data_IF_590769335327
#
_entry.id   IF_590769335327
#
_cell.length_a   1.000
_cell.length_b   1.000
_cell.length_c   1.000
_cell.angle_alpha   90.00
_cell.angle_beta   90.00
_cell.angle_gamma   90.00
#
_symmetry.space_group_name_H-M   'P 1'
#
loop_
_entity.id
_entity.type
_entity.pdbx_description
1 polymer ?
#
# COMPACT_ATOMS: atom_id res chain seq x y z
N UNK A 1 2.76 4.38 -23.99
CA UNK A 1 4.20 2.98 -23.62
C UNK A 1 3.91 2.22 -22.68
N UNK A 2 4.14 1.08 -22.75
CA UNK A 2 3.64 -0.34 -21.70
C UNK A 2 3.58 -0.11 -20.14
N UNK A 3 3.26 -0.33 -19.37
CA UNK A 3 3.45 -0.27 -18.05
C UNK A 3 4.55 -1.37 -17.44
N UNK A 4 5.63 -1.36 -16.68
CA UNK A 4 6.57 -2.23 -16.31
C UNK A 4 6.33 -2.45 -15.08
N UNK A 5 6.66 -4.15 -14.47
CA UNK A 5 6.10 -4.43 -13.08
C UNK A 5 7.87 -3.90 -12.53
N UNK A 6 7.80 -2.60 -11.54
CA UNK A 6 8.98 -2.34 -11.29
C UNK A 6 9.97 -3.07 -10.06
N UNK A 7 11.09 -2.76 -9.92
CA UNK A 7 11.89 -3.64 -9.03
C UNK A 7 11.49 -3.94 -8.28
N UNK A 8 11.64 -4.52 -7.05
CA UNK A 8 11.80 -4.79 -5.70
C UNK A 8 12.51 -3.82 -5.16
N UNK A 9 12.46 -2.77 -4.19
CA UNK A 9 13.73 -1.77 -3.53
C UNK A 9 14.45 -2.92 -2.44
N UNK A 10 14.41 -4.11 -2.75
CA UNK A 10 15.78 -5.16 -1.74
C UNK A 10 15.31 -6.62 -2.27
N UNK A 11 16.13 -7.63 -2.24
CA UNK A 11 16.14 -8.90 -2.14
C UNK A 11 15.20 -9.55 -1.84
N UNK A 12 14.23 -10.62 -2.28
CA UNK A 12 12.78 -11.24 -1.83
C UNK A 12 12.99 -12.07 -0.55
N UNK A 13 14.00 -12.07 -0.51
CA UNK A 13 14.32 -12.90 1.04
C UNK A 13 14.73 -11.58 2.17
N UNK A 14 15.21 -10.35 2.13
CA UNK A 14 15.18 -9.47 2.48
C UNK A 14 14.60 -9.06 3.97
N UNK A 15 13.42 -9.06 3.45
CA UNK A 15 12.19 -9.47 4.77
C UNK A 15 11.60 -10.30 5.67
N UNK A 16 12.84 -11.36 5.79
CA UNK A 16 12.66 -12.36 6.24
C UNK A 16 13.14 -12.06 8.16
N UNK A 17 12.72 -12.53 9.11
CA UNK A 17 11.55 -13.86 8.79
C UNK A 17 10.16 -13.27 8.86
N UNK A 18 9.56 -12.04 8.46
CA UNK A 18 8.61 -11.20 8.75
C UNK A 18 7.73 -11.28 7.20
N UNK A 19 8.50 -11.61 6.24
CA UNK A 19 7.86 -11.93 5.28
C UNK A 19 8.72 -12.89 4.20
N UNK A 20 8.33 -14.16 3.66
CA UNK A 20 9.40 -15.09 3.09
C UNK A 20 9.64 -14.61 1.89
N UNK A 21 10.60 -15.18 1.01
CA UNK A 21 10.82 -14.81 -0.09
C UNK A 21 9.68 -15.80 -1.08
N UNK A 22 9.18 -16.73 -0.75
CA UNK A 22 8.03 -17.53 -1.20
C UNK A 22 6.96 -16.91 -1.24
N UNK A 23 6.24 -15.89 -0.04
CA UNK A 23 5.12 -14.85 -0.45
C UNK A 23 5.55 -13.89 -1.34
N UNK A 24 7.11 -13.54 -1.27
CA UNK A 24 7.03 -12.70 -2.68
C UNK A 24 7.27 -13.12 -3.60
N UNK A 25 7.42 -14.39 -3.83
CA UNK A 25 7.62 -14.87 -5.35
C UNK A 25 5.93 -15.11 -5.82
N UNK A 26 5.02 -15.24 -5.18
CA UNK A 26 3.90 -15.06 -5.33
C UNK A 26 2.97 -13.73 -5.32
N UNK A 27 2.83 -13.01 -4.24
CA UNK A 27 2.67 -11.36 -3.82
C UNK A 27 3.34 -10.86 -5.31
N UNK A 28 4.65 -10.46 -5.51
CA UNK A 28 4.76 -9.52 -6.10
C UNK A 28 5.42 -10.36 -7.52
N UNK A 29 5.70 -11.74 -7.77
CA UNK A 29 5.81 -12.10 -9.41
C UNK A 29 4.89 -12.95 -9.84
N UNK A 30 3.77 -12.58 -9.01
CA UNK A 30 2.47 -13.49 -9.81
C UNK A 30 1.27 -12.18 -9.75
N UNK A 31 0.69 -11.81 -8.25
CA UNK A 31 -0.34 -10.91 -8.03
C UNK A 31 0.05 -9.62 -8.89
N UNK A 32 0.78 -9.00 -8.16
CA UNK A 32 1.46 -7.66 -9.00
C UNK A 32 2.15 -7.75 -10.49
N UNK A 33 2.31 -8.49 -10.88
CA UNK A 33 3.05 -8.88 -12.46
C UNK A 33 1.53 -9.07 -13.60
N UNK A 34 0.31 -9.90 -13.14
CA UNK A 34 -1.02 -10.08 -13.57
C UNK A 34 -1.38 -8.35 -13.58
N UNK A 35 -1.62 -7.79 -12.36
CA UNK A 35 -2.20 -6.82 -12.55
C UNK A 35 -1.59 -5.44 -13.39
N UNK A 36 -0.25 -5.96 -13.91
CA UNK A 36 0.24 -4.99 -14.40
C UNK A 36 -0.09 -5.23 -15.82
N UNK A 37 0.33 -7.27 -16.85
CA UNK A 37 -0.28 -7.54 -17.68
C UNK A 37 -1.65 -7.03 -17.54
N UNK A 38 -2.69 -7.06 -17.34
CA UNK A 38 -3.93 -7.44 -17.16
C UNK A 38 -4.22 -5.39 -17.37
N UNK A 39 -3.45 -4.64 -17.06
CA UNK A 39 -3.72 -3.10 -16.90
C UNK A 39 -3.36 -2.82 -18.42
N UNK A 40 -1.97 -3.25 -18.66
CA UNK A 40 -1.90 -3.37 -20.46
C UNK A 40 -2.34 -3.45 -21.65
N UNK A 41 -2.98 -4.95 -20.92
CA UNK A 41 -3.77 -5.26 -22.47
C UNK A 41 -5.41 -4.58 -22.43
N UNK A 42 -5.68 -3.75 -21.01
CA UNK A 42 -7.01 -3.04 -21.02
C UNK A 42 -6.69 -1.67 -21.71
N UNK A 43 -5.69 -1.13 -21.79
CA UNK A 43 -5.60 0.20 -21.82
C UNK A 43 -4.97 0.25 -23.31
N UNK A 44 -4.12 -0.73 -24.28
CA UNK A 44 -3.20 -0.55 -25.68
C UNK A 44 -3.42 -0.34 -26.64
N UNK A 45 -5.04 -0.05 -26.70
CA UNK A 45 -5.39 0.52 -27.95
C UNK A 45 -6.54 1.75 -27.34
N UNK A 46 -6.23 2.61 -26.05
CA UNK A 46 -6.68 3.48 -25.70
C UNK A 46 -5.74 5.20 -25.61
N UNK A 47 -6.31 6.22 -25.57
CA UNK A 47 -5.83 6.85 -24.82
C UNK A 47 -5.18 6.87 -23.62
N UNK A 48 -5.37 6.15 -22.91
CA UNK A 48 -4.54 5.57 -21.54
C UNK A 48 -3.10 5.25 -21.41
N UNK A 49 -3.21 4.57 -22.66
CA UNK A 49 -1.69 3.91 -23.02
C UNK A 49 -0.66 5.15 -22.60
N UNK A 50 -1.00 5.91 -22.74
CA UNK A 50 -0.32 7.32 -22.64
C UNK A 50 -0.06 8.24 -21.30
N UNK A 51 -1.15 8.01 -20.51
CA UNK A 51 -1.17 8.25 -19.30
C UNK A 51 -0.44 8.08 -17.95
N UNK A 52 -0.30 8.32 -16.82
CA UNK A 52 0.39 7.74 -15.63
C UNK A 52 -1.01 7.13 -15.10
N UNK A 53 -0.51 6.37 -14.17
CA UNK A 53 -0.78 5.29 -12.83
C UNK A 53 -2.22 6.17 -12.95
N UNK A 54 -1.70 7.29 -11.58
CA UNK A 54 -2.66 8.42 -11.02
C UNK A 54 -3.47 9.13 -11.84
N UNK A 55 -2.90 9.49 -13.50
CA UNK A 55 -4.53 9.68 -14.42
C UNK A 55 -5.46 8.71 -14.34
N UNK A 56 -4.71 7.64 -14.71
CA UNK A 56 -5.68 6.29 -15.40
C UNK A 56 -6.10 6.45 -14.07
N UNK A 57 -5.96 6.55 -12.44
CA UNK A 57 -6.94 5.81 -10.97
C UNK A 57 -7.48 6.78 -11.24
N UNK A 58 -7.48 8.07 -11.06
CA UNK A 58 -8.57 9.55 -10.85
C UNK A 58 -9.40 9.47 -12.08
N UNK A 59 -8.92 9.24 -13.49
CA UNK A 59 -10.03 9.17 -14.33
C UNK A 59 -11.65 8.26 -14.57
N UNK A 60 -10.85 6.92 -13.52
CA UNK A 60 -11.91 5.35 -14.00
C UNK A 60 -12.52 5.35 -12.67
N UNK A 61 -11.83 6.16 -11.01
CA UNK A 61 -12.29 6.03 -9.55
C UNK A 61 -13.89 6.01 -10.24
N UNK A 62 -14.81 6.41 -10.73
CA UNK A 62 -16.06 6.80 -10.39
C UNK A 62 -16.65 6.50 -11.89
N UNK A 63 -16.66 5.69 -12.36
CA UNK A 63 -16.68 5.43 -13.64
C UNK A 63 -17.22 3.76 -13.73
N UNK A 64 -17.84 3.28 -13.71
CA UNK A 64 -18.83 1.76 -13.23
C UNK A 64 -18.37 0.89 -14.52
N UNK A 65 -18.19 1.28 -15.79
CA UNK A 65 -18.12 0.82 -17.21
C UNK A 65 -16.23 0.37 -17.46
N UNK A 66 -15.71 1.49 -16.60
CA UNK A 66 -14.29 0.95 -16.54
C UNK A 66 -13.41 0.69 -15.40
N UNK A 67 -14.35 -0.02 -14.34
CA UNK A 67 -14.07 -0.80 -13.46
C UNK A 67 -12.94 -1.12 -13.42
N UNK A 68 -12.72 -2.78 -14.71
CA UNK A 68 -11.61 -3.12 -14.64
C UNK A 68 -9.93 -2.89 -15.07
N UNK A 69 -10.54 -1.46 -15.61
CA UNK A 69 -9.37 -0.84 -15.71
C UNK A 69 -8.62 0.04 -14.55
N UNK A 70 -9.96 0.36 -13.47
CA UNK A 70 -9.72 0.63 -12.01
C UNK A 70 -8.71 0.30 -11.43
N UNK A 71 -9.61 -1.00 -11.60
CA UNK A 71 -9.22 -1.80 -10.40
C UNK A 71 -7.73 -2.21 -10.71
N UNK A 72 -7.12 -2.66 -11.76
CA UNK A 72 -5.95 -3.36 -12.23
C UNK A 72 -4.72 -2.51 -12.04
N UNK A 73 -5.08 -0.72 -12.31
CA UNK A 73 -4.65 0.37 -12.19
C UNK A 73 -3.81 0.65 -10.56
N UNK A 74 -5.16 0.83 -10.18
CA UNK A 74 -4.87 0.95 -7.99
C UNK A 74 -4.32 -0.14 -7.51
N UNK A 75 -4.34 -0.95 -8.02
CA UNK A 75 -3.36 -2.59 -7.61
C UNK A 75 -2.00 -2.42 -8.32
N UNK A 76 -1.85 -1.77 -9.27
CA UNK A 76 -0.37 -1.57 -9.70
C UNK A 76 0.15 -0.48 -8.78
N UNK A 77 -0.23 0.55 -8.85
CA UNK A 77 -0.26 1.66 -7.42
C UNK A 77 0.05 1.21 -6.15
N UNK A 78 -0.77 0.57 -5.58
CA UNK A 78 -0.92 -0.11 -4.33
C UNK A 78 -0.19 -0.65 -4.10
N UNK A 79 0.26 -2.15 -4.81
CA UNK A 79 1.68 -2.93 -4.84
C UNK A 79 2.74 -2.28 -4.94
N UNK A 80 2.91 -1.18 -5.89
CA UNK A 80 4.24 -0.46 -5.92
C UNK A 80 4.72 0.35 -4.61
N UNK A 81 3.76 0.91 -4.03
CA UNK A 81 3.33 1.73 -2.99
C UNK A 81 4.16 1.01 -1.80
N UNK A 82 3.34 -0.05 -1.78
CA UNK A 82 3.61 -1.44 -0.45
C UNK A 82 5.31 -1.78 -0.32
N UNK A 83 5.80 -2.17 -1.67
CA UNK A 83 6.88 -2.58 -1.54
C UNK A 83 7.69 -1.44 -0.29
N UNK A 84 8.07 0.13 -0.93
CA UNK A 84 8.55 0.82 -0.63
C UNK A 84 7.87 1.54 0.58
N UNK A 85 6.65 0.93 1.16
CA UNK A 85 5.83 1.12 2.27
C UNK A 85 7.49 0.28 3.31
N UNK A 86 7.99 -1.07 3.02
CA UNK A 86 8.65 -1.76 3.73
C UNK A 86 10.49 -1.80 3.40
N UNK A 87 11.02 -2.10 4.49
CA UNK A 87 12.58 -2.04 4.14
C UNK A 87 13.36 -3.50 5.12
N UNK A 88 14.40 -3.61 4.86
CA UNK A 88 15.05 -4.35 5.55
C UNK A 88 15.70 -3.92 7.09
N UNK A 89 15.31 -4.63 8.38
CA UNK A 89 15.06 -3.57 9.61
C UNK A 89 14.51 -2.53 9.81
N UNK A 90 13.56 -2.63 9.17
CA UNK A 90 12.20 -1.38 9.39
C UNK A 90 11.84 -1.64 10.81
N UNK A 91 10.36 -0.82 11.13
CA UNK A 91 9.88 -0.62 11.81
C UNK A 91 10.36 0.24 12.61
N UNK A 92 10.61 -0.10 14.22
CA UNK A 92 10.63 1.23 15.33
C UNK A 92 10.16 2.34 15.35
N UNK A 93 10.29 3.46 15.68
CA UNK A 93 9.73 4.58 15.66
C UNK A 93 10.15 5.58 14.86
N UNK A 94 9.18 6.22 14.05
CA UNK A 94 9.48 7.35 13.14
C UNK A 94 10.54 8.53 14.06
N UNK A 95 10.34 9.58 13.60
CA UNK A 95 11.62 10.73 13.67
C UNK A 95 11.07 11.93 12.82
N UNK A 96 11.51 12.73 13.23
CA UNK A 96 11.03 14.05 13.07
C UNK A 96 10.10 15.15 12.61
N UNK A 97 9.03 15.23 11.24
CA UNK A 97 8.09 16.03 10.92
C UNK A 97 6.54 14.57 10.95
N UNK A 98 7.42 13.01 11.25
CA UNK A 98 6.31 12.40 11.21
C UNK A 98 6.00 12.03 12.31
N UNK A 99 6.74 11.58 13.25
CA UNK A 99 7.24 11.78 14.97
C UNK A 99 5.74 12.87 15.31
N UNK A 100 6.00 14.28 15.20
CA UNK A 100 5.24 14.89 15.42
C UNK A 100 3.63 15.18 14.91
N UNK A 101 3.31 14.74 13.84
CA UNK A 101 2.04 14.45 13.48
C UNK A 101 1.64 13.29 13.80
N UNK A 102 1.97 12.00 14.07
CA UNK A 102 1.50 11.05 15.27
C UNK A 102 1.19 11.39 16.34
N UNK A 103 2.16 12.16 16.67
CA UNK A 103 1.75 12.30 18.22
C UNK A 103 0.79 13.31 18.43
N UNK A 104 0.70 14.56 17.53
CA UNK A 104 -0.56 16.03 17.41
C UNK A 104 -2.22 15.28 16.84
N UNK A 105 -1.93 13.97 15.89
CA UNK A 105 -3.56 13.84 15.21
C UNK A 105 -3.62 12.67 15.75
N UNK A 106 -3.25 11.83 16.17
CA UNK A 106 -3.25 10.19 16.67
C UNK A 106 -3.19 9.42 17.96
N UNK A 107 -2.00 10.73 18.55
CA UNK A 107 -2.16 10.59 20.26
C UNK A 107 -0.67 9.95 20.41
N UNK A 108 0.27 9.76 19.57
CA UNK A 108 1.80 9.28 20.21
C UNK A 108 1.66 7.82 19.09
N UNK A 109 2.77 6.87 19.06
CA UNK A 109 3.14 6.27 17.84
C UNK A 109 2.87 4.78 18.82
N UNK A 110 2.32 4.57 19.87
CA UNK A 110 1.47 3.45 21.10
C UNK A 110 0.37 3.60 20.34
N UNK A 111 -0.49 4.69 20.29
CA UNK A 111 -2.06 4.66 19.99
C UNK A 111 -2.42 4.20 18.50
N UNK A 112 -1.01 4.52 17.67
CA UNK A 112 -0.86 4.95 16.14
C UNK A 112 -1.05 3.36 15.85
N UNK A 113 0.05 2.76 16.68
CA UNK A 113 0.19 1.00 16.04
C UNK A 113 -0.86 0.70 16.15
N UNK A 114 -1.88 0.61 17.40
CA UNK A 114 -3.11 -0.03 18.19
C UNK A 114 -4.43 0.21 17.21
N UNK A 115 -4.79 1.61 16.40
CA UNK A 115 -5.50 2.18 15.76
C UNK A 115 -5.28 1.62 14.16
N UNK A 116 -3.76 1.64 13.99
CA UNK A 116 -3.55 1.22 12.52
C UNK A 116 -3.98 -0.28 12.68
N UNK A 117 -2.88 -1.23 13.61
CA UNK A 117 -3.67 -2.66 13.24
C UNK A 117 -4.99 -2.78 13.76
N UNK A 118 -6.23 -2.02 14.01
CA UNK A 118 -7.57 -2.53 14.31
C UNK A 118 -8.23 -2.11 13.13
N UNK A 119 -7.72 -1.14 12.08
CA UNK A 119 -8.37 -1.03 11.33
C UNK A 119 -7.97 -1.73 10.68
N UNK A 120 -6.66 -2.21 10.05
CA UNK A 120 -6.21 -3.36 8.95
C UNK A 120 -7.34 -5.04 9.21
N UNK A 121 -7.61 -5.16 10.72
CA UNK A 121 -7.70 -6.31 11.19
C UNK A 121 -9.18 -6.05 10.61
N UNK A 122 -10.18 -4.92 11.21
CA UNK A 122 -11.24 -4.73 10.92
C UNK A 122 -11.83 -4.43 9.30
N UNK A 123 -10.90 -4.61 8.33
CA UNK A 123 -11.10 -4.40 6.78
C UNK A 123 -11.69 -5.86 6.91
N UNK A 124 -12.96 -5.94 6.32
CA UNK A 124 -13.51 -7.20 5.90
C UNK A 124 -13.43 -7.51 4.58
N UNK A 125 -12.61 -8.90 4.29
CA UNK A 125 -12.50 -9.29 3.10
C UNK A 125 -10.88 -8.54 2.85
N UNK A 126 -10.87 -8.75 1.28
CA UNK A 126 -9.39 -7.87 0.65
C UNK A 126 -9.72 -6.50 0.74
N UNK A 127 -8.57 -5.93 1.39
CA UNK A 127 -8.56 -4.70 0.72
C UNK A 127 -6.82 -4.07 2.04
N UNK A 128 -7.10 -2.68 2.10
CA UNK A 128 -5.78 -2.28 2.49
C UNK A 128 -6.05 -1.38 3.75
N UNK A 129 -4.78 -1.06 4.42
CA UNK A 129 -4.85 -0.38 5.56
C UNK A 129 -4.02 0.91 5.40
N UNK A 130 -4.06 1.84 5.59
CA UNK A 130 -3.49 3.23 4.98
C UNK A 130 -3.13 4.14 6.40
N UNK A 131 -2.30 4.54 6.61
CA UNK A 131 -2.31 6.29 7.04
C UNK A 131 -1.74 7.04 5.73
N UNK A 132 -2.65 8.26 6.08
CA UNK A 132 -3.03 9.26 4.87
C UNK A 132 -2.66 11.05 5.80
N UNK A 133 -2.06 11.57 4.27
CA UNK A 133 -2.25 13.13 4.98
C UNK A 133 -3.57 13.73 4.07
N UNK A 134 -4.09 14.44 4.82
CA UNK A 134 -5.52 15.45 4.22
C UNK A 134 -5.24 16.58 5.07
N UNK A 135 -5.78 18.49 4.13
CA UNK A 135 -5.86 19.39 5.52
C UNK A 135 -5.17 19.41 6.02
N UNK A 136 -3.52 18.89 6.05
CA UNK A 136 -2.45 19.18 7.00
C UNK A 136 -2.66 18.21 8.33
N UNK A 137 -3.49 17.12 8.15
CA UNK A 137 -3.84 16.50 8.98
C UNK A 137 -3.11 14.82 8.63
N UNK A 138 -3.13 14.07 9.45
CA UNK A 138 -3.05 13.14 9.49
C UNK A 138 -3.97 11.77 9.97
N UNK A 139 -4.45 10.56 9.16
CA UNK A 139 -5.18 10.08 10.14
C UNK A 139 -5.13 8.15 9.15
N UNK A 140 -5.57 7.39 10.08
CA UNK A 140 -5.62 6.16 9.69
C UNK A 140 -6.89 5.60 8.70
N UNK A 141 -7.18 5.23 7.78
CA UNK A 141 -7.96 4.84 6.91
C UNK A 141 -7.88 3.25 6.55
N UNK A 142 -8.76 2.60 6.11
CA UNK A 142 -9.04 1.03 5.18
C UNK A 142 -9.65 1.50 4.20
N UNK A 143 -9.46 0.90 2.95
CA UNK A 143 -10.01 0.84 1.47
C UNK A 143 -10.16 -0.78 1.20
N UNK A 144 -11.83 -1.09 0.30
CA UNK A 144 -12.02 -2.30 0.28
C UNK A 144 -11.22 -2.78 -1.25
N UNK A 145 -11.02 -3.70 -1.75
CA UNK A 145 -10.12 -4.44 -2.63
C UNK A 145 -9.24 -3.83 -3.39
N UNK A 146 -9.31 -2.82 -4.27
CA UNK A 146 -8.53 -1.93 -5.09
C UNK A 146 -8.12 -0.55 -4.90
N UNK A 147 -9.64 -0.33 -4.33
CA UNK A 147 -9.28 0.89 -3.78
C UNK A 147 -8.07 2.11 -3.04
N UNK A 148 -7.88 3.21 -3.64
CA UNK A 148 -6.22 3.94 -3.01
C UNK A 148 -7.54 4.95 -2.54
N UNK A 149 -6.76 5.38 -1.73
CA UNK A 149 -6.32 7.34 -1.26
C UNK A 149 -6.54 8.22 -2.27
N UNK A 150 -5.76 7.80 -3.08
CA UNK A 150 -5.59 8.67 -4.24
C UNK A 150 -6.89 9.31 -5.02
N UNK A 151 -7.37 8.08 -5.15
CA UNK A 151 -8.62 7.91 -6.09
C UNK A 151 -9.56 8.70 -5.14
N UNK A 152 -9.23 9.65 -3.99
CA UNK A 152 -10.09 10.16 -2.52
C UNK A 152 -9.55 11.37 -2.45
N UNK A 153 -8.22 11.98 -3.40
CA UNK A 153 -7.46 12.98 -2.97
C UNK A 153 -7.14 13.40 -2.23
N UNK A 154 -6.81 12.10 -1.60
CA UNK A 154 -5.84 11.93 0.26
C UNK A 154 -4.19 11.31 -0.29
N UNK A 155 -3.81 11.80 0.22
CA UNK A 155 -2.00 11.74 -0.07
C UNK A 155 -1.88 10.24 1.00
N UNK A 156 -1.77 9.26 0.17
CA UNK A 156 -0.98 7.96 0.91
C UNK A 156 0.06 8.17 1.67
N UNK A 157 0.62 7.90 2.83
CA UNK A 157 2.12 8.22 3.58
C UNK A 157 2.53 6.28 3.87
N UNK A 158 1.95 5.72 4.36
CA UNK A 158 2.13 4.33 4.44
C UNK A 158 0.66 3.05 4.12
N UNK A 159 1.10 1.94 3.67
CA UNK A 159 0.03 0.84 3.28
C UNK A 159 0.30 -0.05 3.99
N UNK A 160 -0.62 -1.13 4.33
CA UNK A 160 -0.23 -2.57 4.67
C UNK A 160 -1.40 -3.53 3.71
N UNK A 161 -0.98 -3.63 3.08
CA UNK A 161 -1.77 -5.13 2.16
C UNK A 161 -2.52 -6.41 3.21
N UNK A 162 -3.83 -6.43 3.20
CA UNK A 162 -4.55 -6.83 3.95
C UNK A 162 -5.28 -8.21 2.88
N UNK A 163 -5.46 -8.08 2.05
CA UNK A 163 -5.54 -9.12 1.27
C UNK A 163 -4.92 -10.59 1.67
N UNK A 164 -5.68 -11.60 1.83
CA UNK A 164 -5.02 -13.12 1.81
C UNK A 164 -3.71 -13.38 1.48
N UNK A 165 -3.83 -13.33 0.50
CA UNK A 165 -2.26 -13.40 -0.46
C UNK A 165 -0.98 -12.53 0.04
N UNK A 166 -0.99 -11.76 0.36
CA UNK A 166 -0.31 -10.69 1.34
C UNK A 166 0.56 -11.51 2.53
N UNK A 167 -0.38 -12.45 3.51
CA UNK A 167 0.37 -12.99 4.16
C UNK A 167 -0.27 -14.31 4.53
N UNK A 168 -0.89 -14.96 3.78
CA UNK A 168 -1.68 -16.59 4.24
C UNK A 168 -0.45 -17.54 4.32
N UNK A 169 0.77 -17.48 3.42
CA UNK A 169 1.29 -18.65 3.40
C UNK A 169 2.58 -18.54 4.67
N UNK A 170 2.33 -17.37 5.27
CA UNK A 170 3.27 -16.93 6.10
C UNK A 170 2.88 -16.95 7.45
N UNK A 171 1.05 -16.29 7.99
CA UNK A 171 0.78 -16.87 8.84
C UNK A 171 -0.68 -17.45 9.42
N UNK A 172 -1.10 -17.72 7.76
CA UNK A 172 -2.44 -18.22 7.65
C UNK A 172 -3.60 -17.17 7.74
N UNK A 173 -4.55 -17.62 8.97
CA UNK A 173 -5.42 -17.13 8.74
C UNK A 173 -5.21 -15.42 10.17
N UNK A 174 -4.02 -15.52 10.27
CA UNK A 174 -3.65 -14.76 11.51
C UNK A 174 -3.29 -13.68 11.36
N UNK A 175 -3.98 -12.80 10.59
CA UNK A 175 -3.77 -11.57 10.12
C UNK A 175 -3.47 -10.08 11.33
N UNK A 176 -3.72 -10.21 12.69
CA UNK A 176 -3.74 -9.63 13.05
C UNK A 176 -2.03 -9.58 13.87
N UNK A 177 -1.42 -10.84 13.46
CA UNK A 177 -0.02 -11.16 13.72
C UNK A 177 0.42 -10.83 12.86
N UNK A 178 0.14 -10.60 11.82
CA UNK A 178 1.25 -10.16 10.25
C UNK A 178 1.01 -8.40 10.18
N UNK A 179 -0.13 -7.72 10.67
CA UNK A 179 0.22 -6.79 10.91
C UNK A 179 0.74 -5.75 12.01
N UNK A 180 0.82 -6.57 13.21
CA UNK A 180 1.98 -6.48 14.35
C UNK A 180 3.52 -6.31 13.71
N UNK A 181 3.71 -7.52 12.73
CA UNK A 181 5.19 -7.92 12.25
C UNK A 181 5.41 -6.99 11.23
N UNK A 182 4.41 -6.45 10.43
CA UNK A 182 4.44 -5.38 9.69
C UNK A 182 4.99 -4.14 10.30
N UNK A 183 4.17 -3.58 11.70
CA UNK A 183 4.58 -2.56 11.77
C UNK A 183 5.75 -2.58 13.13
N UNK A 184 6.13 -3.12 13.48
CA UNK A 184 6.87 -3.54 14.24
C UNK A 184 8.46 -3.76 13.70
N UNK A 185 8.70 -4.14 12.30
CA UNK A 185 9.95 -4.86 12.24
C UNK A 185 9.84 -4.50 10.41
N UNK A 186 9.26 -3.87 9.85
CA UNK A 186 9.36 -3.95 8.02
C UNK A 186 8.76 -2.07 7.86
N UNK A 187 8.13 -1.12 8.53
CA UNK A 187 7.97 -0.16 8.64
C UNK A 187 9.00 0.49 7.68
N UNK A 188 9.33 1.52 6.32
CA UNK A 188 10.00 2.24 6.09
C UNK A 188 9.51 3.89 6.46
N UNK A 189 10.00 3.93 7.66
CA UNK A 189 9.71 5.16 7.81
C UNK A 189 10.46 6.55 7.26
N UNK A 190 11.40 6.15 6.68
CA UNK A 190 11.68 7.38 5.57
C UNK A 190 11.06 7.17 4.62
N UNK A 191 10.70 6.44 3.26
CA UNK A 191 9.56 6.70 3.19
C UNK A 191 8.08 7.31 3.17
N UNK A 192 7.69 6.83 4.39
CA UNK A 192 6.87 8.00 5.40
C UNK A 192 7.39 9.54 5.44
N UNK A 193 8.28 9.64 5.59
CA UNK A 193 8.58 10.90 5.80
C UNK A 193 8.58 11.50 4.30
N UNK A 194 8.99 11.27 3.22
CA UNK A 194 8.78 11.59 1.87
C UNK A 194 7.72 11.65 1.73
N UNK A 195 6.98 11.18 1.66
CA UNK A 195 5.67 11.42 1.51
C UNK A 195 5.08 12.17 2.06
N UNK A 196 5.09 12.41 3.66
CA UNK A 196 4.56 13.46 4.40
C UNK A 196 4.90 14.95 3.93
N UNK A 197 6.35 14.96 3.34
CA UNK A 197 6.76 15.94 2.94
C UNK A 197 6.57 16.68 1.22
N UNK A 198 5.32 15.53 0.41
CA UNK A 198 5.04 15.80 -0.13
C UNK A 198 3.57 15.89 -0.31
N UNK A 199 3.11 15.98 0.89
CA UNK A 199 1.82 16.21 1.18
C UNK A 199 1.37 17.97 1.43
N UNK A 200 0.49 18.66 0.68
CA UNK A 200 0.03 19.60 1.20
C UNK A 200 -1.25 19.92 1.47
#
# INVERSE_FOLDING_TARGET
>A
MAFELPPLPYPKNALEPYTSANTLDFHYGKHHQAYVTNLNNLVKDSPMASQSLEEIIKATATDASKAGIFNNAAQVWNHTFFWNCMKPAGGGAPSGAVAQAIDRDLGGLAKFKDDFKARAVGQFGSGWAWLVASGGKVSITSTPNAMTPLAQGQTALLTCDVWEHAYYLDFQNRRPDFVQAFLDHLVNWDFVAQNLAKAR
#
